data_IF_089151139365
#
_entry.id   IF_089151139365
#
_cell.length_a   1.000
_cell.length_b   1.000
_cell.length_c   1.000
_cell.angle_alpha   90.00
_cell.angle_beta   90.00
_cell.angle_gamma   90.00
#
_symmetry.space_group_name_H-M   'P 1'
#
loop_
_entity.id
_entity.type
_entity.pdbx_description
1 polymer ?
#
# COMPACT_ATOMS: atom_id res chain seq x y z
N UNK A 1 28.60 25.33 -58.31
CA UNK A 1 29.61 24.47 -58.94
C UNK A 1 29.86 23.48 -58.16
N UNK A 2 29.63 22.12 -59.27
CA UNK A 2 29.72 20.99 -59.29
C UNK A 2 29.95 20.02 -57.61
N UNK A 3 28.90 19.12 -57.47
CA UNK A 3 29.36 17.80 -57.82
C UNK A 3 29.92 16.93 -57.43
N UNK A 4 29.80 16.06 -56.70
CA UNK A 4 30.92 15.03 -55.86
C UNK A 4 29.97 13.77 -55.93
N UNK A 5 29.77 12.95 -56.46
CA UNK A 5 29.36 11.45 -56.39
C UNK A 5 30.47 10.60 -55.86
N UNK A 6 30.04 9.26 -55.07
CA UNK A 6 30.96 7.86 -55.05
C UNK A 6 29.20 6.97 -54.18
N UNK A 7 28.74 6.17 -55.59
CA UNK A 7 28.98 4.92 -55.58
C UNK A 7 29.56 4.35 -54.67
N UNK A 8 28.36 3.46 -54.12
CA UNK A 8 27.87 1.91 -54.24
C UNK A 8 28.86 0.61 -54.01
N UNK A 9 28.20 -0.31 -53.30
CA UNK A 9 28.15 -2.13 -52.95
C UNK A 9 29.99 -2.32 -52.49
N UNK A 10 29.35 -3.49 -51.71
CA UNK A 10 29.91 -4.65 -51.33
C UNK A 10 29.77 -5.26 -49.75
N UNK A 11 28.53 -6.00 -49.65
CA UNK A 11 28.57 -6.96 -49.76
C UNK A 11 29.29 -8.07 -48.58
N UNK A 12 28.60 -8.84 -47.93
CA UNK A 12 29.14 -10.12 -47.06
C UNK A 12 30.17 -10.09 -45.81
N UNK A 13 29.96 -10.58 -45.10
CA UNK A 13 30.80 -11.43 -43.78
C UNK A 13 29.63 -11.97 -42.82
N UNK A 14 29.05 -13.74 -42.59
CA UNK A 14 28.24 -14.27 -42.32
C UNK A 14 29.22 -14.81 -40.91
N UNK A 15 28.50 -15.05 -39.96
CA UNK A 15 28.75 -16.29 -39.20
C UNK A 15 28.88 -16.11 -37.52
N UNK A 16 28.56 -16.50 -36.47
CA UNK A 16 29.08 -17.14 -35.23
C UNK A 16 27.53 -17.50 -34.75
N UNK A 17 27.27 -19.19 -35.08
CA UNK A 17 26.66 -20.04 -33.96
C UNK A 17 27.13 -20.30 -33.17
N UNK A 18 26.44 -20.34 -31.87
CA UNK A 18 26.89 -21.00 -30.82
C UNK A 18 25.79 -21.16 -29.89
N UNK A 19 24.84 -22.48 -30.48
CA UNK A 19 23.73 -23.56 -29.22
C UNK A 19 24.66 -24.29 -28.48
N UNK A 20 23.91 -24.00 -27.37
CA UNK A 20 24.12 -24.79 -25.61
C UNK A 20 23.22 -25.64 -25.36
N UNK A 21 23.23 -27.23 -25.44
CA UNK A 21 22.70 -28.00 -25.27
C UNK A 21 22.72 -28.24 -23.48
N UNK A 22 21.46 -28.36 -22.95
CA UNK A 22 21.34 -29.33 -21.71
C UNK A 22 20.26 -30.19 -21.68
N UNK A 23 20.21 -31.03 -21.59
CA UNK A 23 19.47 -32.50 -21.20
C UNK A 23 19.42 -32.44 -19.92
N UNK A 24 18.23 -32.97 -19.63
CA UNK A 24 17.59 -33.24 -18.37
C UNK A 24 16.36 -33.57 -17.91
N UNK A 25 15.60 -34.29 -19.05
CA UNK A 25 14.46 -34.78 -18.09
C UNK A 25 14.05 -36.53 -18.18
N UNK A 26 13.90 -36.86 -17.35
CA UNK A 26 12.68 -38.18 -17.34
C UNK A 26 12.97 -39.23 -15.84
N UNK A 27 11.79 -38.87 -15.78
CA UNK A 27 11.51 -39.84 -14.39
C UNK A 27 9.90 -39.86 -13.91
N UNK A 28 9.38 -41.00 -14.81
CA UNK A 28 7.78 -41.03 -14.91
C UNK A 28 7.90 -42.52 -14.84
N UNK A 29 7.32 -43.15 -13.63
CA UNK A 29 6.14 -44.67 -13.26
C UNK A 29 5.83 -44.44 -12.17
N UNK A 30 4.95 -44.80 -12.06
CA UNK A 30 4.15 -46.00 -11.77
C UNK A 30 3.49 -45.62 -9.91
N UNK A 31 2.61 -46.04 -8.81
CA UNK A 31 1.32 -46.02 -9.72
C UNK A 31 0.50 -45.26 -7.70
N UNK A 32 -0.85 -45.57 -8.34
CA UNK A 32 -2.20 -45.74 -8.07
C UNK A 32 -2.93 -47.09 -7.80
N UNK A 33 -4.22 -46.62 -6.57
CA UNK A 33 -4.60 -46.27 -5.33
C UNK A 33 -5.28 -47.83 -4.27
N UNK A 34 -5.23 -46.80 -3.03
CA UNK A 34 -6.28 -47.88 -1.98
C UNK A 34 -5.96 -49.16 -1.52
N UNK A 35 -5.92 -48.62 0.19
CA UNK A 35 -6.80 -49.14 0.63
C UNK A 35 -6.39 -49.21 1.95
N UNK A 36 -7.61 -48.51 2.43
CA UNK A 36 -8.42 -48.08 3.78
C UNK A 36 -7.66 -49.36 5.53
N UNK A 37 -7.25 -48.27 6.65
CA UNK A 37 -8.40 -48.62 7.93
C UNK A 37 -7.37 -48.49 8.31
N UNK A 38 -8.59 -47.74 9.74
CA UNK A 38 -8.84 -47.10 11.18
C UNK A 38 -8.23 -45.87 11.73
N UNK A 39 -9.17 -45.32 11.69
CA UNK A 39 -9.55 -44.47 13.18
C UNK A 39 -8.03 -44.14 14.25
N UNK A 40 -7.65 -42.98 14.33
CA UNK A 40 -7.32 -42.37 15.76
C UNK A 40 -6.86 -40.98 15.70
N UNK A 41 -7.86 -40.41 16.33
CA UNK A 41 -7.75 -39.19 17.29
C UNK A 41 -6.24 -38.77 16.71
N UNK A 42 -6.65 -37.17 16.54
CA UNK A 42 -5.24 -36.39 17.14
C UNK A 42 -6.09 -34.20 17.07
N UNK A 43 -6.89 -34.34 18.31
CA UNK A 43 -5.68 -33.26 19.11
C UNK A 43 -5.95 -31.89 18.32
N UNK A 44 -6.71 -31.26 19.37
CA UNK A 44 -6.47 -29.59 19.19
C UNK A 44 -4.70 -28.93 18.79
N UNK A 45 -4.75 -28.39 17.45
CA UNK A 45 -3.90 -27.34 17.38
C UNK A 45 -4.37 -26.26 16.53
N UNK A 46 -4.93 -25.30 17.66
CA UNK A 46 -5.41 -23.81 16.96
C UNK A 46 -3.90 -23.21 16.66
N UNK A 47 -4.21 -22.54 16.06
CA UNK A 47 -3.44 -21.55 15.03
C UNK A 47 -2.68 -22.33 13.36
N UNK A 48 -2.93 -21.92 12.12
CA UNK A 48 -2.81 -20.30 12.04
C UNK A 48 -3.91 -20.48 11.11
N UNK A 49 -4.58 -19.15 11.10
CA UNK A 49 -5.53 -18.54 10.53
C UNK A 49 -4.56 -18.19 9.03
N UNK A 50 -5.57 -18.29 7.83
CA UNK A 50 -4.91 -18.26 6.54
C UNK A 50 -4.42 -17.06 5.81
N UNK A 51 -3.03 -16.90 6.19
CA UNK A 51 -2.15 -16.20 5.55
C UNK A 51 -2.18 -16.16 3.90
N UNK A 52 -2.97 -15.19 3.54
CA UNK A 52 -3.36 -15.32 1.97
C UNK A 52 -1.90 -15.00 1.27
N UNK A 53 -1.02 -15.49 0.90
CA UNK A 53 -0.19 -14.85 0.10
C UNK A 53 0.88 -14.38 -0.19
N UNK A 54 1.48 -13.55 0.72
CA UNK A 54 2.28 -12.26 0.52
C UNK A 54 3.62 -12.83 0.86
N UNK A 55 4.24 -12.50 0.19
CA UNK A 55 5.33 -12.84 0.74
C UNK A 55 5.94 -12.01 1.19
N UNK A 56 6.89 -12.94 2.56
CA UNK A 56 6.95 -11.98 3.92
C UNK A 56 8.43 -10.84 3.01
N UNK A 57 7.60 -9.49 3.80
CA UNK A 57 8.30 -8.16 3.31
C UNK A 57 9.14 -7.97 4.44
N UNK A 58 10.67 -7.09 4.09
CA UNK A 58 11.51 -7.24 5.53
C UNK A 58 10.92 -5.88 5.98
N UNK A 59 11.57 -5.89 7.29
CA UNK A 59 11.09 -4.39 8.07
C UNK A 59 12.38 -3.40 7.69
N UNK A 60 11.70 -2.14 8.01
CA UNK A 60 12.69 -1.30 7.95
C UNK A 60 12.60 -0.39 9.06
N UNK A 61 11.61 -0.15 10.20
CA UNK A 61 11.36 0.46 10.99
C UNK A 61 10.01 0.40 11.98
N UNK A 62 9.70 1.15 12.92
CA UNK A 62 8.68 1.14 13.24
C UNK A 62 8.20 2.83 13.45
N UNK A 63 7.03 3.34 13.02
CA UNK A 63 6.98 4.56 12.95
C UNK A 63 5.32 5.07 14.41
N UNK A 64 5.34 5.89 14.48
CA UNK A 64 3.94 6.63 15.05
C UNK A 64 3.93 6.68 16.87
N UNK A 65 5.43 6.57 16.87
CA UNK A 65 6.09 6.71 18.70
C UNK A 65 6.14 8.07 19.24
N UNK A 66 5.42 8.25 20.33
CA UNK A 66 5.61 9.71 20.90
C UNK A 66 6.88 10.44 20.43
N UNK A 67 6.97 11.32 20.35
CA UNK A 67 7.73 12.59 19.99
C UNK A 67 8.49 12.17 18.64
N UNK A 68 7.87 11.18 17.84
CA UNK A 68 8.63 10.77 16.47
C UNK A 68 7.86 12.29 16.12
N UNK A 69 8.61 12.19 14.07
CA UNK A 69 8.29 13.29 13.46
C UNK A 69 7.01 12.74 13.13
N UNK A 70 6.54 11.17 12.81
CA UNK A 70 5.15 10.65 12.60
C UNK A 70 5.00 10.54 14.06
N UNK A 71 4.51 11.35 14.91
CA UNK A 71 3.43 10.55 16.09
C UNK A 71 2.30 10.28 15.72
N UNK A 72 1.49 9.07 16.26
CA UNK A 72 0.05 9.32 16.06
C UNK A 72 -0.49 7.86 17.22
N UNK A 73 -1.45 7.89 17.26
CA UNK A 73 -2.19 7.18 18.03
C UNK A 73 -1.85 5.81 18.69
N UNK A 74 -1.12 5.20 17.25
CA UNK A 74 -0.99 3.84 16.95
C UNK A 74 0.73 3.70 16.50
N UNK A 75 1.25 2.70 16.75
CA UNK A 75 2.16 2.17 15.87
C UNK A 75 2.45 1.16 15.15
N UNK A 76 3.26 0.95 14.15
CA UNK A 76 3.16 -0.07 13.43
C UNK A 76 4.59 0.04 12.58
N UNK A 77 5.15 -1.15 12.19
CA UNK A 77 5.93 -1.38 10.93
C UNK A 77 5.85 -1.08 9.56
N UNK A 78 6.99 -0.31 9.04
CA UNK A 78 6.84 -0.31 7.59
C UNK A 78 8.01 -0.96 7.13
N UNK A 79 8.14 -1.05 5.71
CA UNK A 79 8.94 -1.70 4.87
C UNK A 79 10.40 -1.03 4.44
N UNK A 80 10.77 -2.37 4.18
CA UNK A 80 12.32 -1.85 4.09
C UNK A 80 12.47 -0.63 3.07
N UNK A 81 13.68 -0.04 3.15
CA UNK A 81 13.37 1.20 1.66
C UNK A 81 12.22 2.00 2.19
N UNK A 82 11.58 2.07 3.08
CA UNK A 82 10.25 3.17 2.91
C UNK A 82 10.34 3.86 3.73
N UNK A 83 9.82 5.19 3.49
CA UNK A 83 10.46 6.46 4.33
C UNK A 83 9.51 7.56 5.06
N UNK A 84 9.39 7.46 6.39
CA UNK A 84 8.12 7.95 6.75
C UNK A 84 8.62 9.52 6.77
N UNK A 85 7.03 10.39 6.61
CA UNK A 85 7.45 12.05 6.51
C UNK A 85 6.37 12.67 7.18
N UNK A 86 5.87 13.38 8.24
CA UNK A 86 5.11 14.30 8.92
C UNK A 86 4.51 14.63 7.78
N UNK A 87 2.76 14.95 7.71
CA UNK A 87 2.38 15.85 6.40
C UNK A 87 1.94 17.49 7.20
N UNK A 88 3.22 18.29 6.58
CA UNK A 88 2.79 19.73 7.03
C UNK A 88 1.22 20.15 7.21
N UNK A 89 0.60 19.70 8.06
CA UNK A 89 -1.07 21.40 8.22
C UNK A 89 0.08 22.26 8.15
N UNK A 90 -0.24 23.54 7.24
CA UNK A 90 0.34 24.59 7.25
C UNK A 90 1.65 25.31 7.47
N UNK A 91 2.48 24.54 7.52
CA UNK A 91 4.26 24.86 7.61
C UNK A 91 4.20 24.43 6.36
N UNK A 92 4.26 25.35 5.59
CA UNK A 92 4.88 25.92 3.82
C UNK A 92 6.28 26.79 4.34
N UNK A 93 7.13 26.08 4.47
CA UNK A 93 8.68 26.75 4.34
C UNK A 93 8.82 27.56 3.64
N UNK A 94 7.88 28.84 3.28
CA UNK A 94 8.06 29.15 2.35
C UNK A 94 7.87 30.66 3.30
N UNK A 95 9.05 31.46 3.39
CA UNK A 95 9.47 32.45 4.39
C UNK A 95 8.88 33.62 3.13
N UNK A 96 7.62 33.37 3.18
CA UNK A 96 6.57 34.72 2.46
C UNK A 96 6.31 35.49 3.27
N UNK A 97 6.12 36.49 3.61
CA UNK A 97 5.66 37.29 4.61
C UNK A 97 3.64 37.60 3.95
N UNK A 98 3.37 37.63 5.61
CA UNK A 98 1.78 37.17 5.11
C UNK A 98 0.81 38.08 4.34
N UNK A 99 0.53 37.53 3.78
CA UNK A 99 -0.70 38.37 2.81
C UNK A 99 -1.76 37.81 2.82
N UNK A 100 -3.34 38.53 2.95
CA UNK A 100 -4.41 37.78 2.73
C UNK A 100 -4.60 36.51 1.94
N UNK A 101 -3.78 36.89 0.80
CA UNK A 101 -3.50 35.32 -0.61
C UNK A 101 -2.88 34.27 -0.12
N UNK A 102 -2.06 34.53 1.30
CA UNK A 102 -1.45 33.07 1.93
C UNK A 102 -2.47 32.25 3.01
N UNK A 103 -3.13 33.53 3.54
CA UNK A 103 -4.24 32.73 4.09
C UNK A 103 -5.48 31.56 3.82
N UNK A 104 -5.87 32.26 2.50
CA UNK A 104 -6.72 31.61 1.81
C UNK A 104 -5.67 30.46 0.86
N UNK A 105 -4.49 30.52 0.90
CA UNK A 105 -3.64 29.50 -0.03
C UNK A 105 -3.41 28.25 1.25
N UNK A 106 -3.33 28.82 2.11
CA UNK A 106 -3.01 27.58 3.45
C UNK A 106 -4.82 27.25 3.80
N UNK A 107 -5.44 27.75 4.44
CA UNK A 107 -7.43 27.18 4.17
C UNK A 107 -7.37 26.33 3.12
N UNK A 108 -7.01 26.56 1.64
CA UNK A 108 -7.24 25.50 0.49
C UNK A 108 -6.60 24.56 0.72
N UNK A 109 -5.01 24.39 1.31
CA UNK A 109 -4.05 23.39 1.64
C UNK A 109 -4.51 22.45 2.21
N UNK A 110 -5.07 23.05 3.80
CA UNK A 110 -5.66 22.30 5.29
C UNK A 110 -6.75 21.80 4.62
N UNK A 111 -7.58 22.46 3.53
CA UNK A 111 -8.55 22.00 3.53
C UNK A 111 -8.36 20.27 2.52
N UNK A 112 -7.34 20.49 1.39
CA UNK A 112 -6.71 18.90 0.87
C UNK A 112 -6.43 17.94 1.98
N UNK A 113 -6.26 18.15 2.89
CA UNK A 113 -5.55 17.36 4.23
C UNK A 113 -7.01 16.27 4.64
N UNK A 114 -7.77 16.81 4.12
CA UNK A 114 -8.97 16.24 5.01
C UNK A 114 -9.71 15.27 4.10
N UNK A 115 -10.27 14.06 5.03
CA UNK A 115 -11.38 13.17 4.11
C UNK A 115 -12.16 12.25 4.68
N UNK A 116 -13.49 13.13 4.73
CA UNK A 116 -14.27 12.76 5.79
C UNK A 116 -14.34 13.10 6.91
N UNK A 117 -13.74 11.95 8.28
CA UNK A 117 -13.68 12.78 9.86
C UNK A 117 -12.48 12.78 9.93
N UNK A 118 -11.56 12.55 9.26
CA UNK A 118 -9.88 12.20 9.64
C UNK A 118 -9.26 13.46 8.85
N UNK A 119 -8.19 13.64 9.20
CA UNK A 119 -7.38 14.77 9.12
C UNK A 119 -5.39 14.29 8.20
N UNK A 120 -4.88 14.26 7.47
CA UNK A 120 -3.50 13.40 7.13
C UNK A 120 -2.68 13.86 7.78
N UNK A 121 -2.17 12.93 8.97
CA UNK A 121 -1.10 13.01 9.76
C UNK A 121 0.44 12.70 8.61
N UNK A 122 0.73 11.89 8.20
CA UNK A 122 2.16 10.46 7.55
C UNK A 122 1.49 10.54 6.54
N UNK A 123 2.72 10.53 5.52
CA UNK A 123 2.58 9.96 4.92
C UNK A 123 3.98 8.98 4.54
N UNK A 124 3.99 7.21 4.23
CA UNK A 124 5.30 6.50 4.23
C UNK A 124 5.60 6.62 2.33
N UNK A 125 6.30 7.16 2.41
CA UNK A 125 7.15 7.06 0.64
C UNK A 125 7.78 5.64 0.06
N UNK A 126 7.32 5.09 -0.86
CA UNK A 126 7.43 3.51 -1.50
C UNK A 126 8.69 3.72 -2.41
N UNK A 127 8.68 5.35 -3.20
CA UNK A 127 9.75 5.62 -4.08
C UNK A 127 11.49 4.80 -3.95
N UNK A 128 11.65 5.24 -2.53
CA UNK A 128 12.99 4.48 -2.19
C UNK A 128 12.84 3.12 -2.25
N UNK A 129 11.82 2.91 -2.32
CA UNK A 129 11.69 1.32 -2.35
C UNK A 129 11.28 0.57 -4.08
N UNK A 130 11.50 1.49 -4.71
CA UNK A 130 11.39 1.28 -6.56
C UNK A 130 10.03 1.36 -6.37
N UNK A 131 8.28 1.35 -5.77
CA UNK A 131 7.44 1.62 -6.18
C UNK A 131 6.60 3.09 -6.51
N UNK A 132 5.52 3.27 -7.02
CA UNK A 132 4.98 4.83 -7.33
C UNK A 132 3.74 4.67 -6.50
N UNK A 133 4.12 4.80 -5.25
CA UNK A 133 2.85 5.10 -3.88
C UNK A 133 3.46 5.66 -2.63
N UNK A 134 2.34 5.72 -1.80
CA UNK A 134 2.84 5.88 -0.39
C UNK A 134 1.54 4.91 0.30
N UNK A 135 1.50 4.79 1.50
CA UNK A 135 1.00 4.89 2.83
C UNK A 135 0.55 5.91 3.70
N UNK A 136 -0.57 6.33 3.13
CA UNK A 136 -1.03 7.58 3.93
C UNK A 136 -1.92 7.17 4.96
N UNK A 137 -1.10 7.57 6.17
CA UNK A 137 -2.10 7.80 7.47
C UNK A 137 -2.89 8.68 7.69
N UNK A 138 -3.86 8.24 8.09
CA UNK A 138 -4.95 9.76 8.74
C UNK A 138 -5.64 9.89 10.46
N UNK A 139 -5.58 10.95 10.61
CA UNK A 139 -6.04 10.58 12.59
C UNK A 139 -7.53 11.75 12.31
N UNK A 140 -8.06 10.92 13.23
CA UNK A 140 -9.39 11.95 13.41
C UNK A 140 -9.40 12.67 14.84
N UNK A 141 -10.79 12.97 15.51
CA UNK A 141 -10.76 13.43 17.06
C UNK A 141 -11.41 12.04 17.57
N UNK A 142 -11.29 11.92 19.08
CA UNK A 142 -11.55 10.81 19.74
C UNK A 142 -13.38 11.42 19.25
N UNK A 143 -13.93 9.54 19.67
CA UNK A 143 -15.54 9.40 19.17
C UNK A 143 -16.01 8.22 19.63
N UNK A 144 -17.18 8.18 19.14
CA UNK A 144 -17.92 6.55 19.26
C UNK A 144 -18.12 6.37 18.17
N UNK A 145 -17.31 6.39 16.89
CA UNK A 145 -17.86 6.01 15.84
C UNK A 145 -16.92 4.80 16.06
N UNK A 146 -16.88 3.28 15.48
CA UNK A 146 -16.54 1.90 14.92
C UNK A 146 -15.66 2.15 13.69
N UNK A 147 -14.27 1.58 13.67
CA UNK A 147 -13.92 1.47 12.72
C UNK A 147 -14.14 1.39 10.86
N UNK A 148 -15.29 0.27 11.22
CA UNK A 148 -15.89 0.58 9.85
C UNK A 148 -17.04 1.50 8.91
N UNK A 149 -17.38 2.54 10.76
CA UNK A 149 -18.24 3.58 10.53
C UNK A 149 -17.24 4.75 10.10
N UNK A 150 -16.24 5.42 10.46
CA UNK A 150 -14.95 5.68 10.03
C UNK A 150 -14.38 5.81 8.68
N UNK A 151 -14.28 4.37 8.16
CA UNK A 151 -14.52 3.72 6.24
C UNK A 151 -15.40 4.27 5.81
N UNK A 152 -16.38 4.25 5.99
CA UNK A 152 -17.88 4.19 5.33
C UNK A 152 -17.98 5.78 5.26
N UNK A 153 -17.67 6.55 6.44
CA UNK A 153 -17.08 8.54 5.80
C UNK A 153 -15.98 8.59 4.93
N UNK A 154 -15.08 7.83 5.55
CA UNK A 154 -13.90 8.08 4.38
C UNK A 154 -13.80 7.87 2.95
N UNK A 155 -14.61 6.90 2.37
CA UNK A 155 -14.66 6.59 1.20
C UNK A 155 -16.00 7.46 0.47
N UNK A 156 -16.92 8.35 1.99
CA UNK A 156 -18.37 8.91 1.24
C UNK A 156 -17.41 10.31 0.43
N UNK A 157 -16.69 10.61 1.01
CA UNK A 157 -15.71 11.71 0.78
C UNK A 157 -14.82 11.76 -0.58
N UNK A 158 -14.70 10.50 -0.70
CA UNK A 158 -14.03 10.39 -2.24
C UNK A 158 -14.68 10.05 -3.47
N UNK A 159 -14.36 10.81 -4.33
CA UNK A 159 -15.16 10.00 -6.23
C UNK A 159 -14.97 9.45 -6.69
N UNK A 160 -15.75 8.18 -7.24
CA UNK A 160 -15.81 7.77 -8.48
C UNK A 160 -15.07 6.15 -7.47
N UNK A 161 -15.19 6.13 -6.11
CA UNK A 161 -15.90 4.97 -5.25
C UNK A 161 -16.71 3.72 -6.11
N UNK A 162 -16.66 2.46 -6.16
CA UNK A 162 -17.13 1.71 -6.36
C UNK A 162 -16.96 0.02 -5.44
N UNK A 163 -17.91 -0.79 -5.68
CA UNK A 163 -17.38 -2.07 -5.01
C UNK A 163 -16.55 -2.54 -3.97
N UNK A 164 -16.70 -1.11 -2.80
CA UNK A 164 -16.35 -1.22 -1.88
C UNK A 164 -17.15 -2.84 -1.05
N UNK A 165 -15.53 -3.37 -0.66
CA UNK A 165 -15.96 -4.57 0.49
C UNK A 165 -15.36 -4.83 1.73
N UNK A 166 -16.26 -4.56 2.60
CA UNK A 166 -15.93 -4.26 4.22
C UNK A 166 -15.55 -5.88 4.84
N UNK A 167 -14.08 -6.08 5.64
CA UNK A 167 -13.92 -6.65 6.40
C UNK A 167 -13.10 -6.45 8.10
N UNK A 168 -13.76 -7.24 8.57
CA UNK A 168 -13.28 -6.85 9.83
C UNK A 168 -11.84 -7.89 10.27
N UNK A 169 -10.75 -7.28 11.32
CA UNK A 169 -9.34 -7.88 11.48
C UNK A 169 -9.17 -7.54 12.82
N UNK A 170 -8.17 -7.92 13.79
CA UNK A 170 -7.89 -7.37 14.42
C UNK A 170 -6.29 -7.74 14.46
N UNK A 171 -5.81 -7.19 15.34
CA UNK A 171 -4.41 -6.56 15.89
C UNK A 171 -4.03 -6.35 16.66
N UNK A 172 -3.08 -7.40 17.30
CA UNK A 172 -2.94 -7.36 18.99
C UNK A 172 -4.14 -7.33 19.85
N UNK A 173 -4.70 -6.08 20.59
CA UNK A 173 -5.41 -5.51 20.91
C UNK A 173 -6.61 -4.57 20.55
N UNK A 174 -5.93 -4.36 18.94
CA UNK A 174 -6.70 -3.31 17.92
C UNK A 174 -8.23 -4.30 16.92
N UNK A 175 -9.28 -4.00 17.58
CA UNK A 175 -10.21 -4.46 16.25
C UNK A 175 -10.12 -3.50 15.38
N UNK A 176 -10.15 -3.63 14.37
CA UNK A 176 -10.11 -2.77 13.24
C UNK A 176 -11.26 -3.53 12.08
N UNK A 177 -11.08 -2.65 10.90
CA UNK A 177 -11.78 -2.90 9.55
C UNK A 177 -11.51 -2.59 8.23
N UNK A 178 -11.18 -3.05 7.47
CA UNK A 178 -10.63 -2.65 6.16
C UNK A 178 -11.36 -2.75 5.19
N UNK A 179 -11.38 -2.17 4.30
CA UNK A 179 -11.72 -1.64 3.19
C UNK A 179 -11.42 -2.27 1.88
N UNK A 180 -11.63 -3.19 0.58
CA UNK A 180 -10.97 -3.15 -0.63
C UNK A 180 -11.93 -2.50 -1.29
N UNK A 181 -11.93 -1.16 -2.29
CA UNK A 181 -13.01 -0.69 -3.21
C UNK A 181 -11.45 -0.63 -4.61
N UNK A 182 -12.93 0.09 -5.62
CA UNK A 182 -12.42 0.63 -6.82
C UNK A 182 -12.29 1.81 -7.17
N UNK A 183 -11.83 3.06 -7.43
CA UNK A 183 -11.62 4.11 -7.54
C UNK A 183 -11.71 4.35 -9.37
N UNK A 184 -12.11 5.35 -9.58
CA UNK A 184 -12.41 5.74 -11.35
C UNK A 184 -12.14 7.26 -11.05
N UNK A 185 -11.08 7.20 -11.76
CA UNK A 185 -10.51 8.72 -11.99
C UNK A 185 -11.32 8.78 -13.38
N UNK A 186 -12.14 10.33 -13.68
CA UNK A 186 -12.71 10.49 -14.81
C UNK A 186 -11.56 11.56 -15.98
N UNK A 187 -10.56 11.66 -14.96
CA UNK A 187 -9.57 12.36 -15.93
C UNK A 187 -8.45 11.33 -17.05
N UNK A 188 -8.38 10.57 -16.54
CA UNK A 188 -7.77 9.27 -16.86
C UNK A 188 -8.35 8.58 -17.79
N UNK A 189 -9.87 8.21 -17.39
CA UNK A 189 -10.67 7.39 -17.69
C UNK A 189 -10.25 5.78 -17.29
N UNK A 190 -9.51 5.95 -16.62
CA UNK A 190 -8.97 4.48 -15.53
C UNK A 190 -9.37 4.18 -14.35
N UNK A 191 -10.01 3.11 -14.07
CA UNK A 191 -9.94 2.73 -12.67
C UNK A 191 -9.28 1.66 -12.18
N UNK A 192 -8.84 2.12 -10.90
CA UNK A 192 -7.48 1.71 -9.89
C UNK A 192 -8.37 0.39 -8.92
N UNK A 193 -7.56 -0.08 -8.51
CA UNK A 193 -7.33 -1.03 -7.20
C UNK A 193 -6.91 0.02 -6.51
N UNK A 194 -7.61 0.11 -4.39
CA UNK A 194 -7.23 0.68 -4.19
C UNK A 194 -7.55 0.12 -2.29
N UNK A 195 -6.45 0.08 -0.90
CA UNK A 195 -7.45 -0.29 0.19
C UNK A 195 -7.56 0.62 1.26
N UNK A 196 -8.16 0.19 2.30
CA UNK A 196 -7.53 1.41 3.88
C UNK A 196 -8.20 0.29 4.85
N UNK A 197 -7.78 0.44 6.10
CA UNK A 197 -8.22 -0.24 7.13
C UNK A 197 -8.16 0.83 7.97
N UNK A 198 -8.49 0.92 9.08
CA UNK A 198 -8.88 1.80 10.27
C UNK A 198 -9.01 0.92 11.58
N UNK A 199 -8.57 1.72 12.98
CA UNK A 199 -8.82 0.75 13.87
C UNK A 199 -8.99 2.17 14.99
N UNK A 200 -9.89 2.40 16.05
CA UNK A 200 -10.23 3.24 17.44
C UNK A 200 -9.58 3.39 18.27
N UNK A 201 -9.00 4.54 19.04
CA UNK A 201 -7.68 4.40 19.95
C UNK A 201 -8.82 5.48 20.45
N UNK A 202 -8.55 5.71 22.35
CA UNK A 202 -8.92 6.60 23.01
C UNK A 202 -8.52 7.97 22.39
N UNK A 203 -7.26 7.87 22.21
CA UNK A 203 -6.63 9.01 21.32
C UNK A 203 -7.40 9.35 19.90
N UNK A 204 -8.55 8.59 19.39
CA UNK A 204 -9.11 8.96 18.09
C UNK A 204 -8.76 8.23 17.18
N UNK A 205 -9.49 7.85 16.04
CA UNK A 205 -9.24 6.87 14.94
C UNK A 205 -8.04 7.23 14.45
N UNK A 206 -7.57 6.11 13.63
CA UNK A 206 -6.14 5.86 12.53
C UNK A 206 -6.62 5.34 11.51
N UNK A 207 -6.38 6.15 10.28
CA UNK A 207 -6.60 5.33 8.81
C UNK A 207 -5.21 5.07 8.06
N UNK A 208 -5.15 3.95 7.93
CA UNK A 208 -3.95 3.58 7.14
C UNK A 208 -4.24 3.48 5.65
N UNK A 209 -4.40 4.00 4.53
CA UNK A 209 -4.42 3.76 3.03
C UNK A 209 -3.79 3.58 2.37
N UNK A 210 -3.84 2.47 1.76
CA UNK A 210 -2.99 2.28 0.24
C UNK A 210 -3.61 2.36 -0.81
N UNK A 211 -3.04 3.78 -1.65
CA UNK A 211 -3.25 3.75 -3.08
C UNK A 211 -2.02 2.85 -3.86
N UNK A 212 -2.44 3.86 -5.10
CA UNK A 212 -1.31 3.42 -5.84
C UNK A 212 -1.22 4.16 -7.34
N UNK A 213 -0.50 4.60 -7.99
CA UNK A 213 -0.68 4.79 -9.23
C UNK A 213 -1.37 4.43 -10.35
N UNK A 214 -1.79 3.09 -10.31
CA UNK A 214 -2.70 2.09 -10.88
C UNK A 214 -2.52 0.96 -10.02
N UNK A 215 -3.53 -0.55 -10.36
CA UNK A 215 -3.66 -1.30 -9.94
C UNK A 215 -2.53 -2.14 -9.83
N UNK A 216 -1.87 -2.16 -10.78
CA UNK A 216 -0.29 -3.08 -10.56
C UNK A 216 0.50 -2.43 -9.45
N UNK A 217 0.95 -1.46 -9.31
CA UNK A 217 1.47 -0.43 -8.23
C UNK A 217 0.82 -0.72 -7.25
N UNK A 218 -0.33 -0.83 -6.81
CA UNK A 218 -1.06 -0.83 -5.97
C UNK A 218 -1.11 -2.87 -5.13
N UNK A 219 -0.98 -3.22 -6.05
CA UNK A 219 -1.12 -4.72 -6.04
C UNK A 219 0.64 -4.71 -5.01
N UNK A 220 1.58 -4.62 -5.84
CA UNK A 220 2.71 -5.03 -5.62
C UNK A 220 3.32 -3.77 -4.26
N UNK A 221 2.51 -3.23 -3.42
CA UNK A 221 2.63 -2.04 -2.50
C UNK A 221 1.53 -3.21 -1.38
N UNK A 222 0.87 -4.27 -1.48
CA UNK A 222 0.24 -5.41 -0.52
C UNK A 222 1.09 -5.80 0.71
N UNK A 223 2.65 -6.23 0.36
CA UNK A 223 2.89 -6.58 1.23
C UNK A 223 3.23 -5.76 2.34
N UNK A 224 3.26 -4.55 2.27
CA UNK A 224 3.69 -3.45 2.78
C UNK A 224 2.72 -3.04 3.81
N UNK A 225 1.69 -3.33 2.98
CA UNK A 225 0.66 -2.72 3.48
C UNK A 225 -0.06 -3.63 4.71
N UNK A 226 0.39 -5.20 4.44
CA UNK A 226 0.27 -6.40 4.91
C UNK A 226 0.63 -6.22 6.40
N UNK A 227 2.25 -5.96 6.28
CA UNK A 227 3.26 -5.62 7.34
C UNK A 227 2.65 -4.62 8.42
N UNK A 228 1.75 -3.46 8.00
CA UNK A 228 1.47 -2.31 8.85
C UNK A 228 0.53 -2.80 9.37
N UNK A 229 -0.57 -3.64 8.42
CA UNK A 229 -1.93 -4.06 9.00
C UNK A 229 -1.54 -5.21 10.84
N UNK A 230 -0.60 -6.13 10.36
CA UNK A 230 0.04 -7.42 11.30
C UNK A 230 0.86 -6.55 12.56
N UNK A 231 1.20 -5.83 11.91
CA UNK A 231 2.58 -5.12 13.13
C UNK A 231 1.45 -3.86 14.17
N UNK A 232 0.43 -3.42 13.72
CA UNK A 232 -0.50 -2.62 13.91
C UNK A 232 -0.96 -2.65 15.90
N UNK A 233 -0.68 -1.76 16.93
CA UNK A 233 -0.56 -1.76 18.31
C UNK A 233 -1.04 0.11 18.47
N UNK A 234 -1.39 -0.24 19.51
CA UNK A 234 -1.60 1.31 20.09
C UNK A 234 -0.11 1.56 20.69
N UNK A 235 -0.42 3.46 20.70
CA UNK A 235 0.75 3.90 20.48
C UNK A 235 1.26 4.32 21.98
#
# INVERSE_FOLDING_TARGET
MLVGAGQVRRRLAQVALLAGVLTGCSGAAEDDPKTSASASTSASASAEAASDGYTAVKRGGTIGAAGSDCELPVTFDIAQYWEAEAVAAGTGKDEAGGSEDSELAQEIADALLHQGPVTAACEVDAKPAGNIGFLRIWTGEPGDEDARTVLEAFLADENGVSKAKYSAFKAGALAGAEVKYLVTSKLLEETKEETALAVTTEKGPVVIHLGGMDTEEHRAMLPAYELAKRTLRVG
#
